data_IF_247496132496
#
_entry.id   IF_247496132496
#
_cell.length_a   1.000
_cell.length_b   1.000
_cell.length_c   1.000
_cell.angle_alpha   90.00
_cell.angle_beta   90.00
_cell.angle_gamma   90.00
#
_symmetry.space_group_name_H-M   'P 1'
#
loop_
_entity.id
_entity.type
_entity.pdbx_description
1 polymer ?
#
# COMPACT_ATOMS: atom_id res chain seq x y z
N UNK A 1 -17.68 -2.37 -8.88
CA UNK A 1 -16.55 -1.96 -8.12
C UNK A 1 -15.50 -2.81 -9.14
N UNK A 2 -14.67 -2.56 -9.99
CA UNK A 2 -13.53 -3.37 -10.25
C UNK A 2 -12.42 -3.65 -9.38
N UNK A 3 -12.52 -4.47 -8.53
CA UNK A 3 -11.02 -4.64 -8.06
C UNK A 3 -10.31 -5.42 -8.81
N UNK A 4 -9.15 -4.69 -9.24
CA UNK A 4 -8.05 -5.18 -10.02
C UNK A 4 -6.77 -6.00 -8.87
N UNK A 5 -7.12 -7.26 -9.56
CA UNK A 5 -6.26 -8.45 -8.56
C UNK A 5 -5.29 -8.45 -8.69
N UNK A 6 -4.27 -7.14 -9.04
CA UNK A 6 -3.02 -7.16 -9.52
C UNK A 6 -2.32 -6.46 -8.07
N UNK A 7 -3.22 -5.03 -7.39
CA UNK A 7 -2.37 -4.56 -6.59
C UNK A 7 -2.41 -5.69 -5.16
N UNK A 8 -0.90 -5.46 -5.12
CA UNK A 8 0.00 -6.02 -3.88
C UNK A 8 -1.04 -5.03 -2.58
N UNK A 9 -1.73 -6.03 -1.89
CA UNK A 9 -2.28 -5.18 -0.68
C UNK A 9 -2.06 -6.06 0.67
N UNK A 10 -2.23 -5.56 1.50
CA UNK A 10 -2.28 -6.14 2.78
C UNK A 10 -3.20 -6.06 4.21
N UNK A 11 -3.47 -6.14 5.09
CA UNK A 11 -4.71 -6.11 6.23
C UNK A 11 -3.95 -6.28 7.68
N UNK A 12 -3.84 -5.28 7.83
CA UNK A 12 -3.72 -5.36 9.79
C UNK A 12 -5.05 -5.45 10.50
N UNK A 13 -5.38 -6.90 11.40
CA UNK A 13 -6.67 -6.31 12.13
C UNK A 13 -6.63 -6.02 13.11
N UNK A 14 -8.01 -5.42 13.64
CA UNK A 14 -7.52 -4.97 15.08
C UNK A 14 -7.52 -6.09 15.73
N UNK A 15 -6.60 -6.23 16.99
CA UNK A 15 -6.66 -6.92 18.22
C UNK A 15 -7.42 -6.34 19.88
N UNK A 16 -8.15 -7.14 20.34
CA UNK A 16 -8.67 -6.54 21.28
C UNK A 16 -7.46 -6.48 22.28
N UNK A 17 -7.99 -5.29 23.09
CA UNK A 17 -6.91 -5.33 24.40
C UNK A 17 -7.97 -5.49 25.78
N UNK A 18 -7.45 -5.93 26.75
CA UNK A 18 -8.30 -6.45 28.14
C UNK A 18 -8.07 -5.42 28.64
N UNK A 19 -9.29 -4.64 29.26
CA UNK A 19 -9.07 -4.08 31.03
C UNK A 19 -10.37 -4.23 31.53
N UNK A 20 -9.67 -4.94 32.89
CA UNK A 20 -10.78 -5.91 33.49
C UNK A 20 -11.01 -6.82 33.35
N UNK A 21 -10.72 -7.79 32.83
CA UNK A 21 -11.12 -8.79 31.76
C UNK A 21 -12.18 -8.65 30.54
N UNK A 22 -12.27 -7.40 30.55
CA UNK A 22 -13.42 -7.22 29.07
C UNK A 22 -12.62 -6.42 28.14
N UNK A 23 -13.07 -7.52 26.53
CA UNK A 23 -12.37 -7.02 25.53
C UNK A 23 -12.70 -5.43 25.17
N UNK A 24 -12.00 -4.74 24.38
CA UNK A 24 -12.32 -3.22 24.31
C UNK A 24 -11.55 -3.37 23.14
N UNK A 25 -12.49 -3.22 22.16
CA UNK A 25 -11.85 -3.38 20.36
C UNK A 25 -11.38 -1.80 19.99
N UNK A 26 -10.46 -1.45 19.35
CA UNK A 26 -9.66 -0.57 18.85
C UNK A 26 -11.40 0.29 17.94
N UNK A 27 -11.45 1.53 17.57
CA UNK A 27 -11.48 2.67 17.46
C UNK A 27 -11.01 3.45 15.74
N UNK A 28 -10.22 3.30 15.76
CA UNK A 28 -9.09 3.82 14.88
C UNK A 28 -8.29 3.00 14.58
N UNK A 29 -7.43 3.21 13.32
CA UNK A 29 -6.11 2.53 12.75
C UNK A 29 -5.32 3.47 13.05
N UNK A 30 -4.19 3.33 13.77
CA UNK A 30 -2.64 3.91 13.84
C UNK A 30 -1.67 3.31 12.20
N UNK A 31 -1.31 4.21 11.44
CA UNK A 31 -0.46 4.13 10.33
C UNK A 31 0.54 3.46 10.81
N UNK A 32 1.54 2.32 10.46
CA UNK A 32 2.40 1.98 11.14
C UNK A 32 4.04 2.53 10.87
N UNK A 33 3.61 3.25 9.13
CA UNK A 33 4.74 3.85 8.45
C UNK A 33 5.05 5.42 8.90
N UNK A 34 4.14 6.36 9.37
CA UNK A 34 3.92 7.72 9.94
C UNK A 34 3.54 7.69 11.53
N UNK A 35 2.94 7.20 11.72
CA UNK A 35 2.43 6.96 13.25
C UNK A 35 1.45 7.65 13.30
N UNK A 36 0.60 8.13 12.17
CA UNK A 36 -0.69 9.27 12.63
C UNK A 36 -2.26 7.68 12.48
N UNK A 37 -2.94 8.86 13.30
CA UNK A 37 -4.11 8.55 13.56
C UNK A 37 -5.06 8.39 12.82
N UNK A 38 -6.12 7.36 12.34
CA UNK A 38 -6.80 7.49 11.32
C UNK A 38 -8.27 6.81 11.60
N UNK A 39 -9.15 7.51 11.96
CA UNK A 39 -10.70 7.57 12.13
C UNK A 39 -11.62 6.17 11.21
N UNK A 40 -12.31 5.38 11.62
CA UNK A 40 -12.67 4.27 10.82
C UNK A 40 -13.64 5.32 9.93
N UNK A 41 -13.70 4.36 8.41
CA UNK A 41 -14.31 5.16 7.32
C UNK A 41 -12.66 5.99 6.18
N UNK A 42 -12.22 6.54 6.89
CA UNK A 42 -10.98 6.96 6.00
C UNK A 42 -9.94 6.39 5.14
N UNK A 43 -9.49 6.99 4.10
CA UNK A 43 -8.92 6.32 3.52
C UNK A 43 -7.10 7.97 3.25
N UNK A 44 -6.77 7.17 3.10
CA UNK A 44 -5.49 8.11 2.53
C UNK A 44 -4.43 7.95 1.88
N UNK A 45 -3.46 8.68 1.62
CA UNK A 45 -2.03 8.10 0.56
C UNK A 45 -0.95 7.96 1.87
N UNK A 46 -0.21 7.42 1.42
CA UNK A 46 1.31 6.93 1.90
C UNK A 46 2.34 7.95 1.36
N UNK A 47 3.46 7.93 1.34
CA UNK A 47 4.70 8.69 1.00
C UNK A 47 5.06 7.02 -0.04
N UNK A 48 5.00 5.79 0.59
CA UNK A 48 5.52 4.48 -0.06
C UNK A 48 4.23 4.26 -1.17
N UNK A 49 4.15 4.90 -2.17
CA UNK A 49 2.82 4.66 -2.67
C UNK A 49 1.92 3.71 -2.22
N UNK A 50 1.16 3.96 -0.95
CA UNK A 50 -0.06 2.96 -0.91
C UNK A 50 -1.51 3.86 -0.64
N UNK A 51 -2.17 3.52 -0.81
CA UNK A 51 -3.78 3.25 -0.88
C UNK A 51 -3.87 3.05 0.55
N UNK A 52 -4.20 3.36 1.78
CA UNK A 52 -4.59 2.77 2.40
C UNK A 52 -6.41 3.37 2.92
N UNK A 53 -6.96 2.32 3.99
CA UNK A 53 -8.21 2.59 4.37
C UNK A 53 -8.33 2.10 5.72
N UNK A 54 -9.01 2.66 6.78
CA UNK A 54 -9.55 2.29 7.94
C UNK A 54 -11.08 1.68 8.08
N UNK A 55 -11.05 0.58 8.09
CA UNK A 55 -12.70 0.07 8.57
C UNK A 55 -12.94 -0.23 10.05
N UNK A 56 -13.98 -1.26 10.01
CA UNK A 56 -14.39 -1.68 11.24
C UNK A 56 -13.62 -3.32 11.49
N UNK A 57 -13.04 -3.63 10.76
CA UNK A 57 -12.20 -4.93 10.96
C UNK A 57 -10.61 -4.59 11.12
N UNK A 58 -10.19 -2.79 10.60
CA UNK A 58 -8.85 -2.75 10.79
C UNK A 58 -8.07 -2.13 9.66
N UNK A 59 -7.15 -2.29 9.68
CA UNK A 59 -6.32 -1.37 8.51
C UNK A 59 -5.91 -2.39 7.25
N UNK A 60 -6.40 -1.55 5.79
CA UNK A 60 -6.17 -2.12 4.79
C UNK A 60 -5.05 -0.97 4.00
N UNK A 61 -4.05 -1.75 3.15
CA UNK A 61 -2.93 -0.75 2.12
C UNK A 61 -3.12 -1.42 1.35
N UNK A 62 -3.38 -0.98 0.17
CA UNK A 62 -2.85 -1.14 -1.53
C UNK A 62 -1.62 -0.38 -1.78
N UNK A 63 -0.25 -0.63 -3.13
CA UNK A 63 0.12 -0.27 -3.60
C UNK A 63 -0.47 0.41 -4.72
N UNK A 64 -0.14 1.61 -4.59
CA UNK A 64 -1.13 2.66 -6.35
C UNK A 64 -0.69 2.00 -7.23
N UNK A 65 0.68 1.84 -7.37
CA UNK A 65 1.48 1.40 -9.20
C UNK A 65 0.65 0.11 -9.11
N UNK A 66 -0.40 -0.40 -8.26
CA UNK A 66 -0.91 -2.02 -8.89
C UNK A 66 0.26 -3.06 -7.99
N UNK A 67 0.94 -3.99 -9.25
CA UNK A 67 1.53 -5.34 -9.19
C UNK A 67 2.85 -5.01 -8.92
N UNK A 68 3.36 -5.98 -9.38
CA UNK A 68 5.10 -6.15 -10.38
C UNK A 68 5.17 -6.58 -11.55
N UNK A 69 5.45 -5.80 -12.29
CA UNK A 69 5.38 -5.59 -13.81
C UNK A 69 6.86 -6.04 -14.18
N UNK A 70 6.68 -7.02 -14.81
CA UNK A 70 8.42 -7.75 -15.11
C UNK A 70 8.17 -7.52 -17.44
N UNK A 71 9.34 -6.87 -17.27
CA UNK A 71 9.60 -6.46 -19.21
C UNK A 71 11.27 -7.26 -19.12
N UNK A 72 10.87 -8.12 -19.90
CA UNK A 72 12.11 -8.84 -20.54
C UNK A 72 13.17 -7.76 -21.24
N UNK A 73 14.25 -8.08 -20.78
CA UNK A 73 15.44 -6.75 -21.27
C UNK A 73 15.19 -5.78 -20.34
N UNK A 74 14.54 -5.57 -19.34
CA UNK A 74 14.35 -4.69 -18.82
C UNK A 74 13.93 -3.97 -17.25
N UNK A 75 14.85 -3.40 -16.44
CA UNK A 75 14.66 -3.35 -14.83
C UNK A 75 13.36 -2.73 -14.87
N UNK A 76 12.41 -2.97 -13.94
CA UNK A 76 11.34 -2.26 -13.60
C UNK A 76 11.64 -1.39 -12.12
N UNK A 77 11.40 -0.23 -12.03
CA UNK A 77 11.71 0.97 -11.18
C UNK A 77 9.96 1.58 -11.09
N UNK A 78 10.12 1.67 -9.56
CA UNK A 78 8.67 2.53 -8.85
C UNK A 78 9.20 3.65 -8.68
N UNK A 79 8.69 4.97 -9.42
CA UNK A 79 8.84 6.16 -9.30
C UNK A 79 8.50 6.60 -8.08
N UNK A 80 8.70 7.19 -7.12
CA UNK A 80 8.24 7.19 -5.63
C UNK A 80 7.21 8.69 -5.75
N UNK A 81 7.93 9.51 -6.89
CA UNK A 81 6.86 10.30 -6.96
C UNK A 81 5.13 10.34 -7.88
N UNK A 82 5.64 9.61 -8.51
CA UNK A 82 4.24 9.43 -9.76
C UNK A 82 3.44 8.18 -8.94
N UNK A 83 4.38 7.24 -8.03
CA UNK A 83 3.53 5.95 -8.02
C UNK A 83 3.66 4.80 -9.25
N UNK A 84 4.15 5.13 -10.46
CA UNK A 84 4.48 4.18 -11.75
C UNK A 84 5.42 3.53 -11.92
N UNK A 85 4.89 2.38 -12.38
CA UNK A 85 6.58 1.65 -13.02
C UNK A 85 6.97 2.40 -13.77
N UNK A 86 8.51 2.46 -13.96
CA UNK A 86 9.38 2.51 -15.01
C UNK A 86 10.42 1.49 -15.79
N UNK A 87 10.76 1.45 -16.63
CA UNK A 87 11.70 0.71 -17.35
C UNK A 87 12.62 1.44 -17.98
N UNK A 88 13.69 0.49 -17.62
CA UNK A 88 15.12 0.75 -18.16
C UNK A 88 15.91 -0.39 -18.23
N UNK A 89 16.59 0.11 -19.63
CA UNK A 89 17.60 -1.24 -20.16
C UNK A 89 18.34 -2.08 -19.03
N UNK A 90 18.60 -3.48 -19.43
CA UNK A 90 19.55 -4.10 -18.34
C UNK A 90 21.01 -3.99 -18.97
N UNK A 91 21.22 -3.53 -20.26
CA UNK A 91 22.57 -3.35 -20.72
C UNK A 91 22.83 -1.86 -20.72
N UNK A 92 21.93 -0.80 -20.64
CA UNK A 92 22.33 0.46 -20.47
C UNK A 92 21.08 1.15 -19.53
N UNK A 93 21.40 1.00 -18.28
CA UNK A 93 20.26 1.86 -17.30
C UNK A 93 19.99 3.67 -17.42
N UNK A 94 20.52 3.86 -18.36
CA UNK A 94 20.60 5.43 -18.59
C UNK A 94 19.53 5.76 -19.92
N UNK A 95 18.93 4.64 -20.13
CA UNK A 95 18.08 4.49 -21.56
C UNK A 95 16.91 3.82 -21.06
N UNK A 96 15.23 4.39 -21.45
CA UNK A 96 14.18 3.66 -21.00
C UNK A 96 14.09 2.32 -21.93
N UNK A 97 13.16 1.56 -21.88
CA UNK A 97 13.01 0.34 -22.51
C UNK A 97 11.59 0.89 -23.22
N UNK A 98 11.53 0.87 -24.52
CA UNK A 98 9.96 1.53 -25.31
C UNK A 98 9.17 -0.11 -24.95
N UNK A 99 8.25 1.35 -24.14
CA UNK A 99 6.78 0.24 -24.00
C UNK A 99 5.95 0.28 -24.55
#
# INVERSE_FOLDING_TARGET
>A
MLATCQAACFRTAFEPYFINGKAVWPDKCVDPYDGKVHPIGSKWNTDDCLECKCDKEGMSCCHRYGGVVKMEGCKTVINPKTCKHEFYRLDDPSKRCDV
#
